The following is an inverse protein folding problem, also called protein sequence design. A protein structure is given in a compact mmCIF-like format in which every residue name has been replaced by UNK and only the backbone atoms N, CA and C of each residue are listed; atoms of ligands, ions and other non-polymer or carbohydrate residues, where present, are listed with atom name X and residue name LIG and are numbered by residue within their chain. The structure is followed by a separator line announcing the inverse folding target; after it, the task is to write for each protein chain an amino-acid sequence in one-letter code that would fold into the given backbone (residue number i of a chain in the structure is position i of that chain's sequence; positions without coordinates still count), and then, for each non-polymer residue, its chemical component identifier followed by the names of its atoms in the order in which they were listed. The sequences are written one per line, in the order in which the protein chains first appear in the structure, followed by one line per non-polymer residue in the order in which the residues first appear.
data_IF_642340660227
#
_entry.id   IF_642340660227
#
_cell.length_a   1.000
_cell.length_b   1.000
_cell.length_c   1.000
_cell.angle_alpha   90.00
_cell.angle_beta   90.00
_cell.angle_gamma   90.00
#
_symmetry.space_group_name_H-M   'P 1'
#
loop_
_entity.id
_entity.type
_entity.pdbx_description
1 polymer ?
#
# COMPACT_ATOMS: atom_id res chain seq x y z
N UNK A 1 0.41 -2.89 7.44
CA UNK A 1 -1.43 -2.00 6.69
C UNK A 1 -0.67 -2.12 5.42
N UNK A 2 0.47 -1.07 4.87
CA UNK A 2 0.89 -1.20 3.40
C UNK A 2 0.97 -2.51 2.86
N UNK A 3 1.22 -3.31 3.40
CA UNK A 3 1.21 -5.04 2.36
C UNK A 3 0.04 -5.43 2.54
N UNK A 4 -1.10 -5.27 3.30
CA UNK A 4 -2.40 -6.34 3.44
C UNK A 4 -3.21 -5.21 2.06
N UNK A 5 -3.18 -3.94 2.03
CA UNK A 5 -3.18 -3.11 0.65
C UNK A 5 -2.84 -3.38 -0.13
N UNK A 6 -1.92 -3.62 -0.65
CA UNK A 6 -0.98 -3.99 -2.06
C UNK A 6 -1.20 -5.39 -2.23
N UNK A 7 -1.40 -6.27 -1.19
CA UNK A 7 -1.52 -7.63 -1.78
C UNK A 7 -3.21 -7.88 -2.02
N UNK A 8 -3.98 -6.99 -1.53
CA UNK A 8 -5.42 -7.69 -1.14
C UNK A 8 -6.37 -6.93 -3.01
N UNK A 9 -7.14 -7.95 -3.18
CA UNK A 9 -7.70 -7.88 -4.94
C UNK A 9 -8.72 -6.82 -4.92
N UNK A 10 -8.77 -5.77 -3.75
CA UNK A 10 -9.99 -4.86 -3.65
C UNK A 10 -9.54 -3.35 -3.72
N UNK A 11 -8.46 -3.31 -4.48
CA UNK A 11 -8.77 -1.91 -4.99
C UNK A 11 -9.68 -0.76 -5.82
N UNK A 12 -10.30 -1.61 -6.47
CA UNK A 12 -11.55 -1.33 -7.03
C UNK A 12 -12.36 -2.17 -6.95
N UNK A 13 -14.04 -1.74 -6.65
CA UNK A 13 -14.95 -2.84 -6.59
C UNK A 13 -16.18 -2.21 -7.69
N UNK A 14 -16.76 -2.69 -8.51
CA UNK A 14 -17.76 -2.07 -9.44
C UNK A 14 -19.08 -3.14 -8.67
N UNK A 15 -19.97 -2.48 -8.12
CA UNK A 15 -21.22 -3.02 -7.67
C UNK A 15 -22.29 -3.85 -9.38
N UNK A 16 -22.11 -2.87 -10.31
CA UNK A 16 -22.96 -2.83 -11.48
C UNK A 16 -22.95 -3.45 -11.89
N UNK A 17 -21.32 -3.87 -12.44
CA UNK A 17 -20.60 -5.15 -13.16
C UNK A 17 -20.21 -6.50 -12.29
N UNK A 18 -20.39 -6.86 -11.50
CA UNK A 18 -19.67 -7.36 -10.06
C UNK A 18 -18.25 -7.82 -10.52
N UNK A 19 -17.53 -6.99 -10.29
CA UNK A 19 -15.76 -6.96 -10.00
C UNK A 19 -15.12 -6.55 -9.13
N UNK A 20 -13.99 -7.12 -8.88
CA UNK A 20 -13.09 -6.31 -8.05
C UNK A 20 -11.76 -6.73 -8.70
N UNK A 21 -11.07 -5.64 -8.59
CA UNK A 21 -9.93 -5.43 -9.18
C UNK A 21 -8.58 -5.01 -8.32
N UNK A 22 -7.71 -5.70 -7.99
CA UNK A 22 -6.30 -5.68 -7.34
C UNK A 22 -5.15 -5.35 -8.08
N UNK A 23 -3.96 -4.99 -7.86
CA UNK A 23 -2.78 -4.56 -8.23
C UNK A 23 -2.50 -5.64 -9.03
N UNK A 24 -2.68 -7.31 -8.86
CA UNK A 24 -2.26 -8.52 -9.16
C UNK A 24 -3.41 -8.88 -10.51
N UNK A 25 -4.53 -9.30 -9.59
CA UNK A 25 -5.37 -9.88 -10.48
C UNK A 25 -7.04 -9.46 -9.98
N UNK A 26 -7.55 -9.74 -11.43
CA UNK A 26 -9.15 -9.03 -11.57
C UNK A 26 -10.05 -9.90 -11.25
N UNK A 27 -10.63 -9.74 -10.55
CA UNK A 27 -11.95 -10.73 -10.25
C UNK A 27 -13.16 -10.87 -10.99
N UNK A 28 -13.70 -11.50 -11.76
CA UNK A 28 -15.23 -11.02 -12.10
C UNK A 28 -16.32 -12.11 -11.77
N UNK A 29 -17.51 -11.87 -11.41
CA UNK A 29 -18.52 -12.60 -11.64
C UNK A 29 -19.18 -12.70 -12.76
N UNK A 30 -18.98 -14.10 -12.47
CA UNK A 30 -19.71 -14.92 -14.44
C UNK A 30 -21.19 -14.29 -14.19
N UNK A 31 -21.57 -13.61 -15.01
CA UNK A 31 -23.40 -13.16 -15.43
C UNK A 31 -23.69 -14.43 -15.95
N UNK A 32 -24.37 -15.06 -15.77
CA UNK A 32 -25.23 -16.49 -16.63
C UNK A 32 -24.52 -17.50 -17.29
N UNK A 33 -24.29 -18.52 -16.17
CA UNK A 33 -23.80 -20.19 -16.63
C UNK A 33 -24.86 -20.62 -15.80
N UNK A 34 -25.83 -21.15 -16.48
CA UNK A 34 -26.87 -22.19 -15.32
C UNK A 34 -26.88 -23.24 -15.05
N UNK A 35 -27.03 -23.80 -13.88
CA UNK A 35 -27.03 -25.43 -13.31
C UNK A 35 -25.81 -25.87 -12.76
N UNK A 36 -24.85 -24.93 -11.95
CA UNK A 36 -24.04 -25.36 -11.26
C UNK A 36 -23.96 -24.45 -9.64
N UNK A 37 -24.34 -25.30 -8.30
CA UNK A 37 -24.70 -24.30 -7.22
C UNK A 37 -23.14 -23.93 -6.92
N UNK A 38 -21.72 -23.93 -7.48
CA UNK A 38 -20.85 -23.41 -7.48
C UNK A 38 -20.66 -22.30 -8.32
N UNK A 39 -20.50 -20.78 -7.11
CA UNK A 39 -20.44 -19.56 -7.90
C UNK A 39 -18.81 -19.41 -8.11
N UNK A 40 -18.16 -19.68 -9.32
CA UNK A 40 -16.86 -19.73 -8.94
C UNK A 40 -16.65 -18.03 -9.72
N UNK A 41 -16.00 -17.58 -8.99
CA UNK A 41 -15.41 -16.24 -9.07
C UNK A 41 -14.32 -16.31 -10.35
N UNK A 42 -14.08 -15.91 -11.53
CA UNK A 42 -12.79 -16.11 -12.57
C UNK A 42 -11.66 -14.99 -12.20
N UNK A 43 -11.02 -15.27 -11.77
CA UNK A 43 -9.95 -14.30 -11.49
C UNK A 43 -8.26 -14.57 -12.20
N UNK A 44 -8.65 -13.35 -13.63
CA UNK A 44 -7.00 -13.44 -14.55
C UNK A 44 -5.89 -12.59 -14.20
N UNK A 45 -4.84 -12.76 -14.00
CA UNK A 45 -3.57 -12.04 -13.91
C UNK A 45 -3.62 -10.48 -14.86
N UNK A 46 -3.32 -9.62 -13.87
CA UNK A 46 -3.30 -8.60 -14.46
C UNK A 46 -1.70 -7.94 -14.93
N UNK A 47 -1.41 -7.23 -15.94
CA UNK A 47 -0.55 -6.86 -16.38
C UNK A 47 -0.04 -5.16 -16.43
N UNK A 48 -0.25 -4.95 -15.37
CA UNK A 48 0.13 -3.51 -14.59
C UNK A 48 1.76 -3.86 -14.46
N UNK A 49 2.27 -3.29 -15.41
CA UNK A 49 3.87 -3.80 -14.95
C UNK A 49 4.79 -2.43 -14.71
N UNK A 50 4.31 -1.58 -14.61
CA UNK A 50 4.32 -0.26 -13.76
C UNK A 50 4.11 0.15 -12.35
N UNK A 51 3.17 -0.06 -12.27
CA UNK A 51 2.55 -0.21 -10.99
C UNK A 51 2.99 -1.29 -9.66
N UNK A 52 3.21 -2.39 -10.30
CA UNK A 52 3.71 -3.81 -9.63
C UNK A 52 5.19 -3.46 -9.45
N UNK A 53 5.97 -3.03 -10.08
CA UNK A 53 7.06 -2.63 -10.28
C UNK A 53 7.52 -1.98 -9.07
N UNK A 54 6.75 -0.61 -8.80
CA UNK A 54 6.77 0.46 -8.08
C UNK A 54 6.32 -0.28 -6.34
N UNK A 55 5.64 -1.38 -6.31
CA UNK A 55 5.31 -2.16 -5.64
C UNK A 55 6.00 -3.28 -4.83
N UNK A 56 6.85 -3.92 -6.08
CA UNK A 56 7.83 -4.57 -5.90
C UNK A 56 9.00 -4.04 -5.35
N UNK A 57 9.57 -2.59 -5.55
CA UNK A 57 10.71 -1.58 -4.94
C UNK A 57 10.20 -1.67 -3.62
N UNK A 58 8.79 -0.68 -3.70
CA UNK A 58 8.33 -0.87 -2.12
C UNK A 58 8.88 -1.43 -1.21
N UNK A 59 8.34 -2.76 -1.27
CA UNK A 59 8.57 -3.88 -0.56
C UNK A 59 9.53 -4.24 -0.10
N UNK A 60 11.08 -4.24 -0.98
CA UNK A 60 12.58 -4.20 -0.75
C UNK A 60 12.97 -2.85 0.11
N UNK A 61 13.01 -1.84 -0.25
CA UNK A 61 12.91 -0.30 0.66
C UNK A 61 12.45 -0.21 2.15
N UNK A 62 11.12 -1.18 2.20
CA UNK A 62 10.18 -2.03 3.55
C UNK A 62 11.36 -2.71 3.95
N UNK A 63 12.07 -4.06 3.47
CA UNK A 63 12.73 -4.75 3.99
C UNK A 63 14.27 -4.22 4.70
N UNK A 64 14.52 -3.61 3.95
CA UNK A 64 15.48 -2.42 4.25
C UNK A 64 15.36 -1.33 5.81
N UNK A 65 14.21 -1.28 5.43
CA UNK A 65 14.06 0.22 6.39
C UNK A 65 13.78 -0.66 8.04
N UNK A 66 12.88 -1.82 8.23
CA UNK A 66 13.23 -2.73 9.08
C UNK A 66 14.10 -3.41 9.75
N UNK A 67 15.52 -4.09 8.58
CA UNK A 67 16.45 -4.47 9.12
C UNK A 67 17.20 -3.05 9.89
N UNK A 68 17.19 -1.82 8.74
CA UNK A 68 17.98 -0.82 9.59
C UNK A 68 17.36 -0.41 11.04
N UNK A 69 15.93 -0.38 11.41
CA UNK A 69 15.26 -0.47 12.75
C UNK A 69 16.27 -1.51 13.69
N UNK A 70 15.97 -2.83 13.33
CA UNK A 70 16.14 -3.61 14.28
C UNK A 70 18.06 -3.41 14.57
N UNK A 71 18.77 -3.12 13.53
CA UNK A 71 20.18 -2.67 13.85
C UNK A 71 20.60 -1.57 14.54
N UNK A 72 19.05 -0.51 14.54
CA UNK A 72 19.51 0.74 15.47
C UNK A 72 19.37 -0.17 16.90
N UNK A 73 18.63 -1.09 17.31
CA UNK A 73 18.19 -1.62 18.61
C UNK A 73 19.51 -1.83 19.48
N UNK A 74 20.22 -2.66 18.30
CA UNK A 74 21.55 -3.34 19.10
C UNK A 74 22.98 -1.89 18.55
N UNK A 75 22.46 -1.56 18.02
CA UNK A 75 23.77 -0.35 18.31
C UNK A 75 23.77 0.94 18.63
N UNK A 76 22.03 1.24 19.30
CA UNK A 76 21.74 2.36 20.01
C UNK A 76 22.14 4.09 19.64
N UNK A 77 21.83 4.00 17.79
CA UNK A 77 22.47 4.69 17.00
C UNK A 77 21.98 5.77 16.17
N UNK A 78 21.28 6.99 16.91
CA UNK A 78 19.88 7.98 16.76
C UNK A 78 20.42 8.41 15.12
N UNK A 79 21.31 7.89 14.43
CA UNK A 79 21.50 8.27 12.84
C UNK A 79 20.85 7.61 12.37
N UNK A 80 20.75 6.02 12.72
CA UNK A 80 20.22 4.83 12.26
C UNK A 80 18.50 5.44 12.18
N UNK A 81 17.78 5.60 13.07
CA UNK A 81 16.52 5.64 13.02
C UNK A 81 16.12 7.38 12.24
N UNK A 82 16.91 8.14 12.21
CA UNK A 82 16.83 9.16 10.79
C UNK A 82 16.82 8.80 9.90
N UNK A 83 17.19 8.15 9.30
CA UNK A 83 17.18 7.31 7.66
C UNK A 83 17.05 6.27 7.80
N UNK A 84 16.02 5.23 8.73
CA UNK A 84 14.98 4.18 8.91
C UNK A 84 13.44 5.34 8.54
N UNK A 85 13.51 5.89 9.31
CA UNK A 85 12.52 7.08 9.18
C UNK A 85 12.31 7.90 7.73
N UNK A 86 13.44 8.58 7.26
CA UNK A 86 13.17 8.87 5.99
C UNK A 86 12.83 7.99 4.94
N UNK A 87 13.72 6.78 5.15
CA UNK A 87 13.15 5.78 4.53
C UNK A 87 11.88 5.02 4.18
N UNK A 88 11.16 5.17 5.20
CA UNK A 88 9.57 4.58 5.66
C UNK A 88 8.57 5.74 4.74
N UNK A 89 9.02 7.34 5.13
CA UNK A 89 8.76 8.32 4.60
C UNK A 89 8.42 8.12 2.73
N UNK A 90 10.12 7.79 2.33
CA UNK A 90 9.79 7.63 0.98
C UNK A 90 8.95 6.69 0.64
N UNK A 91 9.11 5.29 1.03
CA UNK A 91 7.97 4.61 1.11
C UNK A 91 6.33 5.27 1.00
N UNK A 92 6.19 5.59 1.99
CA UNK A 92 4.47 6.07 2.12
C UNK A 92 4.59 6.64 0.79
N UNK A 93 5.49 7.48 -0.17
CA UNK A 93 5.16 8.78 -1.03
C UNK A 93 4.89 7.82 -2.00
N UNK A 94 5.95 6.92 -2.32
CA UNK A 94 5.14 6.40 -3.35
C UNK A 94 4.26 5.44 -3.57
N UNK A 95 3.85 4.89 -2.79
CA UNK A 95 2.85 3.99 -1.88
C UNK A 95 1.67 4.89 -2.26
N UNK A 96 1.63 6.23 -1.45
CA UNK A 96 0.63 7.34 -2.45
C UNK A 96 0.66 7.98 -3.64
N UNK A 97 1.65 7.81 -4.39
CA UNK A 97 1.65 7.84 -5.90
C UNK A 97 0.99 6.99 -6.57
N UNK A 98 0.85 5.73 -6.28
CA UNK A 98 0.85 4.42 -6.75
C UNK A 98 -0.63 4.42 -6.70
N UNK A 99 -1.25 4.92 -5.67
CA UNK A 99 -2.29 4.72 -5.56
C UNK A 99 -3.82 5.92 -6.04
N UNK A 100 -2.70 6.84 -6.42
CA UNK A 100 -3.36 8.22 -7.01
C UNK A 100 -3.47 8.39 -8.60
N UNK A 101 -1.41 7.82 -9.03
CA UNK A 101 -1.25 8.01 -10.11
C UNK A 101 -1.45 7.17 -11.19
N UNK A 102 -2.03 5.93 -10.91
CA UNK A 102 -2.42 4.37 -11.38
C UNK A 102 -3.91 4.57 -11.54
N UNK A 103 -4.66 5.43 -10.80
CA UNK A 103 -5.87 5.33 -10.87
C UNK A 103 -6.02 6.00 -12.43
N UNK A 104 -7.19 4.88 -13.19
CA UNK A 104 -7.54 4.92 -14.89
C UNK A 104 -8.38 6.02 -14.63
N UNK A 105 -7.83 7.14 -15.24
CA UNK A 105 -8.93 8.21 -15.22
C UNK A 105 -10.64 8.65 -15.20
N UNK A 106 -10.50 7.45 -16.03
CA UNK A 106 -12.68 7.42 -15.57
C UNK A 106 -12.94 6.34 -14.85
N UNK A 107 -11.97 6.47 -13.14
CA UNK A 107 -12.99 5.54 -12.66
C UNK A 107 -13.71 7.00 -11.62
N UNK A 108 -15.13 6.15 -11.45
CA UNK A 108 -15.51 7.11 -10.16
C UNK A 108 -15.59 6.66 -8.72
N UNK A 109 -14.98 7.75 -8.02
CA UNK A 109 -15.14 7.89 -6.55
C UNK A 109 -15.50 6.73 -5.73
N UNK A 110 -16.74 6.14 -5.84
CA UNK A 110 -17.71 5.34 -5.65
C UNK A 110 -17.15 4.17 -5.65
N UNK A 111 -16.49 3.28 -6.40
CA UNK A 111 -15.87 2.41 -6.96
C UNK A 111 -14.68 1.92 -5.83
N UNK A 112 -14.48 2.74 -5.09
CA UNK A 112 -13.10 2.75 -4.34
C UNK A 112 -12.99 1.75 -3.34
N UNK A 113 -12.43 -0.15 -3.39
CA UNK A 113 -12.32 -0.54 -2.66
C UNK A 113 -11.68 -0.32 -1.38
N UNK A 114 -11.70 -1.53 -0.54
CA UNK A 114 -11.43 -1.05 0.68
C UNK A 114 -9.75 -1.40 0.71
N UNK A 115 -8.97 -1.85 -0.09
CA UNK A 115 -7.87 -1.89 -0.08
C UNK A 115 -6.65 -0.48 -0.03
N UNK A 116 -7.37 0.77 -0.56
CA UNK A 116 -7.30 1.91 -0.50
C UNK A 116 -7.08 2.45 0.59
N UNK A 117 -8.02 1.92 1.29
CA UNK A 117 -7.94 2.52 2.85
C UNK A 117 -6.76 2.32 3.44
N UNK A 118 -6.70 0.79 3.31
CA UNK A 118 -5.63 0.41 4.32
C UNK A 118 -4.26 1.12 3.76
N UNK A 119 -4.19 1.33 2.29
CA UNK A 119 -2.93 2.74 2.21
C UNK A 119 -2.76 3.57 2.68
N UNK A 120 -4.16 4.76 2.79
CA UNK A 120 -4.44 5.59 3.21
C UNK A 120 -3.77 5.61 4.94
N UNK A 121 -4.68 4.46 5.20
CA UNK A 121 -4.17 4.49 6.80
C UNK A 121 -2.62 4.25 7.09
N UNK A 122 -1.71 3.83 5.98
CA UNK A 122 -0.46 3.33 6.10
C UNK A 122 0.07 4.64 6.01
N UNK A 123 -0.20 5.63 5.34
CA UNK A 123 0.13 6.70 5.09
C UNK A 123 0.39 8.22 5.82
N UNK A 124 -0.97 7.71 6.28
CA UNK A 124 -1.30 9.02 7.70
C UNK A 124 -0.35 8.16 8.70
N UNK A 125 -0.09 6.80 9.13
CA UNK A 125 0.69 6.42 10.25
C UNK A 125 2.12 6.83 9.85
N UNK A 126 2.49 6.90 9.17
CA UNK A 126 3.75 7.34 8.43
C UNK A 126 3.86 8.57 8.56
N UNK A 127 3.19 9.81 8.28
CA UNK A 127 3.14 11.21 8.49
C UNK A 127 3.52 11.07 9.88
N UNK A 128 2.29 10.77 10.43
CA UNK A 128 2.16 10.71 12.32
C UNK A 128 3.52 10.71 13.31
N UNK A 129 4.11 9.24 12.41
CA UNK A 129 5.15 8.79 12.70
C UNK A 129 6.56 9.60 12.76
N UNK A 130 6.79 10.31 11.51
CA UNK A 130 7.77 11.29 11.12
C UNK A 130 7.48 12.48 12.10
N UNK A 131 6.32 13.38 12.49
CA UNK A 131 5.99 14.43 13.39
C UNK A 131 6.06 14.17 14.53
N UNK A 132 6.18 13.07 15.07
CA UNK A 132 6.31 12.84 16.56
C UNK A 132 8.25 12.84 16.78
N UNK A 133 8.47 11.93 15.64
CA UNK A 133 10.29 11.95 15.84
C UNK A 133 10.84 13.00 15.78
N UNK A 134 10.50 14.21 14.45
CA UNK A 134 10.66 15.63 14.51
C UNK A 134 10.59 16.33 15.96
N UNK A 135 9.35 16.53 16.46
CA UNK A 135 9.66 16.80 17.79
C UNK A 135 9.99 16.29 18.64
N UNK A 136 10.28 15.28 18.78
CA UNK A 136 11.16 14.82 19.86
C UNK A 136 12.27 14.58 20.10
N UNK A 137 13.40 15.08 18.65
CA UNK A 137 14.21 15.41 18.34
C UNK A 137 14.42 17.03 18.73
N UNK A 138 13.16 17.94 18.63
CA UNK A 138 13.42 19.15 18.66
C UNK A 138 13.70 19.37 20.40
N UNK A 139 12.78 18.32 21.15
CA UNK A 139 12.31 19.04 22.90
C UNK A 139 13.91 18.37 23.10
N UNK A 140 14.64 17.36 22.66
CA UNK A 140 15.87 16.71 23.18
C UNK A 140 17.48 17.82 23.29
N UNK A 141 16.99 18.57 21.86
CA UNK A 141 17.89 19.96 21.85
C UNK A 141 17.83 21.14 22.46
N UNK A 142 16.16 21.48 23.02
CA UNK A 142 16.11 22.38 23.99
C UNK A 142 16.42 21.89 24.77
N UNK A 143 16.79 20.38 25.70
CA UNK A 143 17.55 20.54 26.99
C UNK A 143 18.93 20.56 27.24
#
# INVERSE_FOLDING_TARGET
FALIGITTNYWYQSLSNEFNEGLWIICRRQPFLSHSSLNTDICDKQTYFKSQGFARSGFVILSIALILSIIRRYRKNDRILVYSTILMLIISIILFLCSYLFHPTNFNRNQFGYSIYFILGSNILSLITMILLIFGVVIIQSS
#
